data_IF_405397397163
#
_entry.id   IF_405397397163
#
_cell.length_a   1.000
_cell.length_b   1.000
_cell.length_c   1.000
_cell.angle_alpha   90.00
_cell.angle_beta   90.00
_cell.angle_gamma   90.00
#
_symmetry.space_group_name_H-M   'P 1'
#
loop_
_entity.id
_entity.type
_entity.pdbx_description
1 polymer ?
#
# COMPACT_ATOMS: atom_id res chain seq x y z
N UNK A 1 24.55 -13.27 8.97
CA UNK A 1 24.96 -13.60 7.92
C UNK A 1 23.51 -14.58 7.15
N UNK A 2 22.26 -15.06 7.89
CA UNK A 2 21.43 -15.75 6.88
C UNK A 2 19.85 -15.29 6.88
N UNK A 3 19.30 -14.06 7.31
CA UNK A 3 19.01 -13.12 6.35
C UNK A 3 19.41 -12.48 5.31
N UNK A 4 20.88 -11.89 5.04
CA UNK A 4 21.42 -11.59 3.99
C UNK A 4 20.74 -12.37 2.45
N UNK A 5 21.10 -14.08 3.32
CA UNK A 5 21.29 -14.98 2.05
C UNK A 5 19.52 -14.85 1.80
N UNK A 6 18.62 -14.99 2.59
CA UNK A 6 17.42 -14.95 2.26
C UNK A 6 16.47 -13.99 1.07
N UNK A 7 16.83 -12.95 1.70
CA UNK A 7 17.06 -11.65 1.07
C UNK A 7 17.11 -11.91 -0.97
N UNK A 8 18.82 -12.60 -1.07
CA UNK A 8 19.21 -12.34 -2.01
C UNK A 8 18.47 -13.40 -2.94
N UNK A 9 17.75 -14.74 -2.76
CA UNK A 9 17.27 -15.70 -3.08
C UNK A 9 15.94 -15.22 -3.60
N UNK A 10 14.99 -14.42 -2.78
CA UNK A 10 13.53 -13.93 -3.29
C UNK A 10 13.91 -12.83 -4.24
N UNK A 11 14.75 -12.16 -4.61
CA UNK A 11 15.15 -10.91 -5.93
C UNK A 11 15.68 -11.52 -6.97
N UNK A 12 16.10 -13.11 -6.89
CA UNK A 12 16.97 -13.73 -8.00
C UNK A 12 15.43 -14.62 -8.54
N UNK A 13 14.76 -15.40 -7.63
CA UNK A 13 13.52 -15.80 -8.36
C UNK A 13 12.67 -14.91 -9.22
N UNK A 14 11.71 -13.71 -8.54
CA UNK A 14 11.02 -12.69 -9.03
C UNK A 14 11.48 -12.11 -10.51
N UNK A 15 12.83 -12.17 -10.41
CA UNK A 15 13.83 -11.92 -12.14
C UNK A 15 13.81 -12.96 -13.34
N UNK A 16 13.43 -14.19 -12.76
CA UNK A 16 13.74 -15.50 -13.62
C UNK A 16 12.11 -15.90 -14.19
N UNK A 17 11.34 -15.25 -13.84
CA UNK A 17 9.73 -15.04 -13.99
C UNK A 17 9.56 -14.45 -15.42
N UNK A 18 9.49 -13.03 -15.59
CA UNK A 18 9.52 -11.89 -15.96
C UNK A 18 10.14 -12.25 -17.54
N UNK A 19 12.05 -12.79 -17.39
CA UNK A 19 12.48 -12.77 -18.37
C UNK A 19 12.35 -13.67 -19.27
N UNK A 20 11.89 -14.94 -18.70
CA UNK A 20 11.33 -16.03 -19.58
C UNK A 20 10.01 -15.61 -20.53
N UNK A 21 8.85 -14.51 -19.79
CA UNK A 21 7.63 -14.40 -20.77
C UNK A 21 8.09 -13.80 -22.14
N UNK A 22 9.18 -12.71 -21.69
CA UNK A 22 9.55 -11.77 -22.63
C UNK A 22 10.22 -12.50 -24.35
N UNK A 23 11.24 -14.00 -24.10
CA UNK A 23 11.98 -14.78 -24.21
C UNK A 23 11.23 -15.26 -25.64
N UNK A 24 9.66 -16.01 -25.05
CA UNK A 24 8.83 -16.75 -25.77
C UNK A 24 8.29 -15.80 -26.83
N UNK A 25 7.87 -14.23 -26.61
CA UNK A 25 7.46 -13.95 -27.92
C UNK A 25 8.37 -13.05 -28.71
N UNK A 26 9.62 -13.54 -28.32
CA UNK A 26 10.76 -13.19 -29.35
C UNK A 26 11.12 -13.94 -30.32
N UNK A 27 10.31 -15.15 -30.03
CA UNK A 27 10.50 -16.28 -30.97
C UNK A 27 9.73 -16.36 -32.07
N UNK A 28 8.65 -15.37 -32.21
CA UNK A 28 7.58 -15.28 -32.96
C UNK A 28 7.73 -13.88 -33.29
N UNK A 29 8.12 -13.16 -33.19
CA UNK A 29 7.95 -11.61 -33.58
C UNK A 29 9.32 -10.96 -33.52
N UNK A 30 9.80 -10.06 -34.94
CA UNK A 30 10.94 -9.58 -34.95
C UNK A 30 10.84 -8.74 -33.60
N UNK A 31 12.23 -8.33 -32.87
CA UNK A 31 12.24 -7.47 -31.43
C UNK A 31 11.80 -5.87 -31.95
N UNK A 32 11.84 -5.66 -33.40
CA UNK A 32 11.07 -4.47 -33.36
C UNK A 32 9.69 -3.95 -33.90
N UNK A 33 9.00 -5.22 -33.98
CA UNK A 33 7.60 -5.33 -34.21
C UNK A 33 7.34 -5.25 -33.01
N UNK A 34 7.81 -6.28 -32.08
CA UNK A 34 7.50 -6.12 -30.21
C UNK A 34 7.43 -4.61 -29.67
N UNK A 35 8.86 -3.68 -30.49
CA UNK A 35 8.85 -2.85 -29.68
C UNK A 35 7.90 -1.51 -30.17
N UNK A 36 7.47 -1.87 -31.36
CA UNK A 36 6.26 -0.60 -31.78
C UNK A 36 4.96 -1.18 -31.14
N UNK A 37 4.53 -2.41 -31.30
CA UNK A 37 3.45 -2.87 -30.32
C UNK A 37 3.52 -2.67 -28.77
N UNK A 38 4.53 -2.74 -28.28
CA UNK A 38 4.60 -2.33 -26.94
C UNK A 38 4.45 -0.70 -27.45
N UNK A 39 4.91 0.35 -27.65
CA UNK A 39 4.75 1.34 -27.78
C UNK A 39 3.04 1.95 -28.28
N UNK A 40 2.32 1.15 -29.17
CA UNK A 40 1.29 1.53 -29.15
C UNK A 40 -0.01 0.90 -28.38
N UNK A 41 0.35 0.16 -27.57
CA UNK A 41 -0.08 -0.03 -26.53
C UNK A 41 -0.22 0.68 -25.14
N UNK A 42 1.20 1.08 -25.27
CA UNK A 42 1.30 2.44 -24.15
C UNK A 42 0.45 3.56 -24.59
N UNK A 43 0.59 3.78 -25.69
CA UNK A 43 0.16 4.92 -26.23
C UNK A 43 -1.98 4.72 -26.25
N UNK A 44 -1.80 3.68 -26.72
CA UNK A 44 -3.84 3.57 -26.84
C UNK A 44 -4.01 3.15 -25.46
N UNK A 45 -3.45 2.23 -24.61
CA UNK A 45 -3.70 2.30 -23.45
C UNK A 45 -3.68 3.74 -22.08
N UNK A 46 -3.36 3.87 -22.95
CA UNK A 46 -2.35 5.33 -21.65
C UNK A 46 -1.78 5.31 -20.53
N UNK A 47 -0.36 5.81 -21.00
CA UNK A 47 -0.01 6.44 -19.24
C UNK A 47 -0.76 7.06 -18.66
N UNK A 48 -2.25 7.20 -18.33
CA UNK A 48 -2.93 7.61 -17.99
C UNK A 48 -2.67 7.99 -16.36
N UNK A 49 -2.30 8.82 -15.42
CA UNK A 49 -2.09 8.94 -14.54
C UNK A 49 -3.62 9.49 -13.73
N UNK A 50 -4.30 8.65 -12.80
CA UNK A 50 -5.03 8.75 -12.04
C UNK A 50 -4.78 9.17 -10.82
N UNK A 51 -5.96 9.85 -9.79
CA UNK A 51 -6.38 9.81 -8.33
C UNK A 51 -7.17 9.38 -7.94
N UNK A 52 -6.98 9.34 -6.82
CA UNK A 52 -8.16 8.37 -5.79
C UNK A 52 -7.78 9.29 -4.41
N UNK A 53 -8.96 9.56 -3.89
CA UNK A 53 -8.96 9.72 -2.42
C UNK A 53 -9.80 9.23 -1.94
N UNK A 54 -9.97 8.66 -0.73
CA UNK A 54 -10.19 7.81 -0.06
C UNK A 54 -10.70 8.07 0.98
N UNK A 55 -11.59 8.47 1.65
CA UNK A 55 -12.16 8.40 3.26
C UNK A 55 -12.58 7.21 3.79
N UNK A 56 -11.67 6.36 4.68
CA UNK A 56 -12.07 5.56 5.18
C UNK A 56 -13.08 6.03 6.91
N UNK A 57 -12.66 6.82 7.37
CA UNK A 57 -13.15 7.15 8.87
C UNK A 57 -12.93 8.96 8.92
N UNK A 58 -14.28 9.09 9.20
CA UNK A 58 -13.99 10.83 9.55
C UNK A 58 -15.75 10.91 11.01
N UNK A 59 -15.11 11.03 12.18
CA UNK A 59 -15.76 10.93 13.16
C UNK A 59 -15.28 12.35 13.62
N UNK A 60 -16.97 12.49 14.66
CA UNK A 60 -16.68 13.74 15.25
C UNK A 60 -17.84 12.86 16.68
N UNK A 61 -16.48 12.84 17.66
CA UNK A 61 -16.83 12.01 19.48
C UNK A 61 -17.29 12.83 20.39
N UNK A 62 -18.40 13.15 20.86
CA UNK A 62 -18.69 14.24 21.89
C UNK A 62 -19.17 13.42 23.29
N UNK A 63 -18.24 13.39 24.04
CA UNK A 63 -18.47 12.63 25.52
C UNK A 63 -18.14 13.13 26.55
N UNK A 64 -19.06 13.03 27.30
CA UNK A 64 -19.38 13.89 29.16
C UNK A 64 -18.04 15.04 29.19
N UNK A 65 -17.70 15.68 28.38
CA UNK A 65 -16.50 16.77 28.84
C UNK A 65 -15.76 16.38 27.83
N UNK A 66 -15.91 16.01 27.25
CA UNK A 66 -14.73 15.67 26.08
C UNK A 66 -15.09 15.84 24.54
N UNK A 67 -14.47 16.62 23.50
CA UNK A 67 -14.84 16.46 22.39
C UNK A 67 -13.24 15.92 21.80
N UNK A 68 -13.51 15.00 20.40
CA UNK A 68 -12.48 14.38 19.94
C UNK A 68 -12.85 14.51 18.05
N UNK A 69 -11.90 14.77 17.43
CA UNK A 69 -12.28 14.49 15.98
C UNK A 69 -11.18 13.24 15.62
N UNK A 70 -11.11 12.54 14.38
CA UNK A 70 -11.17 11.41 13.87
C UNK A 70 -10.68 11.49 12.29
N UNK A 71 -9.62 10.87 11.90
CA UNK A 71 -10.19 11.08 10.60
C UNK A 71 -8.92 9.45 10.33
N UNK A 72 -9.43 8.87 8.81
CA UNK A 72 -8.28 7.98 8.41
C UNK A 72 -8.77 8.48 6.59
N UNK A 73 -7.89 9.12 6.36
CA UNK A 73 -7.83 9.61 4.65
C UNK A 73 -6.49 8.38 3.86
N UNK A 74 -6.59 8.28 2.69
CA UNK A 74 -6.26 7.25 1.66
C UNK A 74 -5.99 8.08 0.33
N UNK A 75 -4.94 8.78 0.45
CA UNK A 75 -5.23 9.25 -1.46
C UNK A 75 -4.17 8.47 -1.96
N UNK A 76 -4.16 8.25 -3.31
CA UNK A 76 -2.88 7.99 -4.78
C UNK A 76 -2.83 8.76 -5.40
N UNK A 77 -1.97 9.10 -6.14
CA UNK A 77 -1.98 9.54 -7.26
C UNK A 77 -0.48 8.35 -8.51
N UNK A 78 -0.99 8.46 -9.89
CA UNK A 78 -0.22 7.65 -10.46
C UNK A 78 -0.93 6.44 -11.56
N UNK A 79 0.37 6.09 -12.48
CA UNK A 79 -0.34 5.43 -13.40
C UNK A 79 -0.55 3.76 -13.14
N UNK A 80 -0.38 2.77 -13.92
CA UNK A 80 -0.51 1.35 -13.76
C UNK A 80 0.10 0.62 -12.95
N UNK A 81 1.71 0.52 -13.11
CA UNK A 81 2.67 0.38 -12.39
C UNK A 81 3.18 1.16 -10.92
N UNK A 82 3.68 2.60 -11.40
CA UNK A 82 3.68 3.17 -9.98
C UNK A 82 2.98 4.08 -9.54
N UNK A 83 2.72 4.40 -8.28
CA UNK A 83 1.90 5.44 -7.58
C UNK A 83 2.32 5.84 -6.53
N UNK A 84 2.33 7.04 -6.10
CA UNK A 84 2.67 7.87 -4.99
C UNK A 84 1.30 7.52 -4.30
N UNK A 85 1.65 6.48 -3.16
CA UNK A 85 0.37 6.96 -1.76
C UNK A 85 0.26 7.80 -0.75
N UNK A 86 -0.60 8.62 -0.13
CA UNK A 86 -0.44 9.16 1.10
C UNK A 86 -1.50 8.94 1.71
N UNK A 87 -1.56 8.38 2.79
CA UNK A 87 -2.25 8.18 4.27
C UNK A 87 -1.96 9.33 5.20
N UNK A 88 -3.03 9.20 5.77
CA UNK A 88 -3.19 10.34 6.83
C UNK A 88 -3.88 9.72 7.83
N UNK A 89 -3.96 9.57 9.05
CA UNK A 89 -4.66 9.02 10.41
C UNK A 89 -4.59 9.95 11.50
N UNK A 90 -5.21 10.71 12.06
CA UNK A 90 -5.14 11.42 13.41
C UNK A 90 -6.63 11.27 14.45
N UNK A 91 -6.03 12.04 14.99
CA UNK A 91 -7.08 11.79 16.73
C UNK A 91 -6.63 13.58 17.37
N UNK A 92 -7.89 14.02 17.52
CA UNK A 92 -7.65 15.49 17.40
C UNK A 92 -8.63 15.95 18.27
N UNK A 93 -8.20 16.13 19.79
CA UNK A 93 -9.02 16.93 20.78
C UNK A 93 -9.10 18.41 20.99
N UNK A 94 -10.29 18.43 20.96
CA UNK A 94 -11.13 20.05 21.13
C UNK A 94 -10.78 20.46 21.70
N UNK A 95 -10.62 20.02 22.47
CA UNK A 95 -10.51 20.50 24.77
C UNK A 95 -9.11 20.87 25.03
N UNK A 96 -8.26 20.56 24.50
CA UNK A 96 -7.03 20.68 24.04
C UNK A 96 -6.21 21.34 23.22
N UNK A 97 -7.23 21.33 22.50
CA UNK A 97 -6.60 22.19 21.05
C UNK A 97 -5.53 21.39 20.57
N UNK A 98 -4.95 20.10 20.47
CA UNK A 98 -3.79 19.52 20.23
C UNK A 98 -4.16 17.99 19.31
N UNK A 99 -3.11 17.93 18.71
CA UNK A 99 -3.37 15.92 18.00
C UNK A 99 -2.96 15.05 19.33
N UNK A 100 -3.62 14.03 19.29
CA UNK A 100 -3.12 13.00 20.41
C UNK A 100 -2.29 12.13 19.65
N UNK A 101 -2.45 11.94 18.53
CA UNK A 101 -1.93 11.14 17.51
C UNK A 101 -2.10 11.71 15.92
N UNK A 102 -1.13 11.87 15.13
CA UNK A 102 -1.39 12.50 14.01
C UNK A 102 -0.36 11.60 13.29
N UNK A 103 -0.41 10.45 12.28
CA UNK A 103 0.81 9.96 11.49
C UNK A 103 0.14 10.27 9.84
N UNK A 104 1.48 10.44 9.53
CA UNK A 104 1.42 11.00 7.82
C UNK A 104 2.06 9.57 7.14
N UNK A 105 2.63 9.07 6.22
CA UNK A 105 2.65 8.10 5.41
C UNK A 105 2.78 8.89 4.19
N UNK A 106 3.73 8.55 3.62
CA UNK A 106 4.33 9.28 1.68
C UNK A 106 5.08 7.59 1.61
N UNK A 107 4.53 6.90 0.59
CA UNK A 107 5.09 5.92 0.01
C UNK A 107 5.11 5.70 -1.46
N UNK A 108 5.79 5.20 -2.36
CA UNK A 108 6.05 4.55 -3.37
C UNK A 108 5.43 3.57 -3.65
N UNK A 109 4.49 2.82 -4.70
CA UNK A 109 4.18 1.75 -5.01
C UNK A 109 4.48 1.45 -6.08
N UNK A 110 4.90 0.22 -6.67
CA UNK A 110 5.56 -0.34 -7.64
C UNK A 110 4.50 -1.90 -7.72
N UNK A 111 3.65 -2.20 -9.21
CA UNK A 111 3.15 -3.10 -9.29
C UNK A 111 4.80 -4.03 -9.44
N UNK A 112 4.50 -5.50 -8.84
CA UNK A 112 5.75 -6.38 -9.62
C UNK A 112 4.69 -7.63 -9.85
N UNK A 113 3.50 -7.91 -9.70
CA UNK A 113 3.01 -8.70 -10.46
C UNK A 113 1.50 -7.73 -10.64
N UNK A 114 0.27 -8.84 -11.50
CA UNK A 114 -0.71 -8.19 -11.53
C UNK A 114 -2.09 -7.83 -10.57
N UNK A 115 -1.14 -8.65 -9.71
CA UNK A 115 -1.62 -8.69 -8.13
C UNK A 115 -1.44 -8.56 -6.31
N UNK A 116 0.18 -8.16 -7.03
CA UNK A 116 0.76 -7.69 -5.85
C UNK A 116 1.64 -6.51 -6.13
N UNK A 117 1.88 -5.26 -5.33
CA UNK A 117 2.17 -4.22 -5.27
C UNK A 117 3.21 -4.32 -3.58
N UNK A 118 4.60 -3.95 -4.44
CA UNK A 118 5.71 -3.44 -3.40
C UNK A 118 5.82 -1.48 -3.09
N UNK A 119 6.07 -1.69 -1.88
CA UNK A 119 6.00 0.26 -1.34
C UNK A 119 7.00 0.38 -0.54
N UNK A 120 7.77 1.39 -0.62
CA UNK A 120 8.84 2.05 0.10
C UNK A 120 8.31 3.59 0.44
N UNK A 121 9.07 3.36 1.19
CA UNK A 121 8.63 5.39 2.08
C UNK A 121 9.32 5.65 3.29
N UNK A 122 8.29 6.53 4.05
CA UNK A 122 8.23 6.97 5.02
C UNK A 122 6.99 7.63 5.85
N UNK A 123 6.85 7.01 7.22
CA UNK A 123 5.67 7.62 7.85
C UNK A 123 6.44 8.66 8.66
N UNK A 124 5.79 9.83 8.57
CA UNK A 124 6.08 10.43 10.24
C UNK A 124 5.12 10.31 11.46
N UNK A 125 5.07 10.32 12.87
CA UNK A 125 4.18 10.50 13.43
C UNK A 125 4.21 11.76 14.33
N UNK A 126 3.16 12.29 14.40
CA UNK A 126 3.28 13.89 15.19
C UNK A 126 2.35 13.28 16.23
N UNK A 127 2.63 13.05 17.92
CA UNK A 127 2.31 12.86 18.99
C UNK A 127 2.68 13.61 19.87
N UNK A 128 2.06 14.10 20.95
CA UNK A 128 2.49 15.23 21.87
C UNK A 128 3.24 14.91 22.76
N UNK A 129 4.56 15.70 22.38
CA UNK A 129 5.85 15.53 22.59
C UNK A 129 6.76 14.22 22.31
N UNK A 130 6.60 13.89 21.13
CA UNK A 130 7.33 12.70 20.69
C UNK A 130 6.80 12.40 18.98
N UNK A 131 7.48 13.11 18.21
CA UNK A 131 8.14 12.95 16.99
C UNK A 131 8.48 12.17 16.36
N UNK A 132 8.48 11.06 15.78
CA UNK A 132 8.92 10.01 14.91
C UNK A 132 8.97 9.75 13.59
N UNK A 133 10.26 9.53 13.31
CA UNK A 133 10.46 9.03 11.54
C UNK A 133 10.22 7.50 11.11
N UNK A 134 9.90 6.85 10.72
CA UNK A 134 10.14 5.89 10.24
C UNK A 134 10.39 5.25 8.25
N UNK A 135 11.48 4.14 8.12
CA UNK A 135 10.88 4.26 7.06
C UNK A 135 10.24 2.78 6.84
N UNK A 136 9.55 2.90 5.84
CA UNK A 136 8.46 1.99 5.30
C UNK A 136 8.73 1.49 4.39
N UNK A 137 8.58 -0.29 4.19
CA UNK A 137 8.48 -1.32 3.73
C UNK A 137 7.55 -1.97 3.80
N UNK A 138 6.93 -2.54 2.47
CA UNK A 138 5.29 -2.61 2.63
C UNK A 138 4.86 -3.79 1.07
N UNK A 139 4.28 -4.91 1.37
CA UNK A 139 3.78 -5.36 0.57
C UNK A 139 1.83 -5.28 0.41
N UNK A 140 1.59 -5.29 -0.59
CA UNK A 140 -0.03 -5.65 -0.31
C UNK A 140 -0.30 -6.01 -1.98
N UNK A 141 -1.64 -6.62 -1.73
CA UNK A 141 -2.11 -7.52 -3.23
C UNK A 141 -3.20 -8.93 -2.86
N UNK A 142 -4.01 -8.94 -3.31
CA UNK A 142 -4.95 -9.96 -4.31
C UNK A 142 -4.34 -11.42 -4.07
N UNK A 143 -4.46 -11.52 -2.48
CA UNK A 143 -4.17 -13.49 -2.47
C UNK A 143 -5.27 -14.48 -3.93
N UNK A 144 -4.81 -16.08 -3.92
CA UNK A 144 -5.91 -16.59 -4.43
C UNK A 144 -7.28 -16.90 -3.01
N UNK A 145 -8.21 -16.65 -3.93
CA UNK A 145 -9.86 -16.69 -3.29
C UNK A 145 -9.90 -15.60 -3.23
N UNK A 146 -9.65 -14.11 -3.53
CA UNK A 146 -9.75 -12.81 -3.38
C UNK A 146 -9.72 -12.26 -1.93
N UNK A 147 -8.60 -13.32 -1.11
CA UNK A 147 -8.13 -12.22 0.17
C UNK A 147 -7.15 -11.52 -0.03
N UNK A 148 -7.76 -10.10 0.51
CA UNK A 148 -6.60 -8.80 0.38
C UNK A 148 -5.80 -9.16 1.33
N UNK A 149 -4.37 -9.33 0.92
CA UNK A 149 -3.36 -9.40 1.93
C UNK A 149 -2.19 -7.25 2.07
N UNK A 150 -2.11 -7.30 3.42
CA UNK A 150 -0.95 -6.54 3.44
C UNK A 150 -0.20 -6.97 4.68
N UNK A 151 1.04 -6.57 4.35
CA UNK A 151 1.79 -6.51 5.48
C UNK A 151 3.11 -5.48 5.09
N UNK A 152 2.97 -4.64 6.50
CA UNK A 152 3.72 -3.45 6.93
C UNK A 152 5.38 -3.54 7.36
N UNK A 153 6.15 -3.20 7.33
CA UNK A 153 7.68 -2.93 8.20
C UNK A 153 7.76 -1.61 8.22
N UNK A 154 8.32 -1.04 9.74
CA UNK A 154 8.24 0.19 10.24
C UNK A 154 9.79 0.19 11.17
N UNK A 155 10.54 1.03 10.56
CA UNK A 155 11.92 0.93 10.99
C UNK A 155 12.01 2.65 11.64
N UNK A 156 11.98 2.56 12.99
CA UNK A 156 11.80 4.05 13.50
C UNK A 156 13.08 4.95 13.16
N UNK A 157 13.56 5.93 13.79
CA UNK A 157 14.87 6.54 13.63
C UNK A 157 15.78 6.40 14.62
N UNK A 158 14.90 5.80 15.86
CA UNK A 158 15.63 4.88 16.78
C UNK A 158 16.14 3.85 16.80
N UNK A 159 15.73 2.82 15.65
CA UNK A 159 15.98 1.68 15.44
C UNK A 159 15.25 0.80 15.68
N UNK A 160 14.26 0.74 16.28
CA UNK A 160 13.05 0.40 16.74
C UNK A 160 12.38 -0.37 15.03
N UNK A 161 11.95 -1.93 15.25
CA UNK A 161 11.64 -2.16 14.06
C UNK A 161 9.65 -2.83 14.72
N UNK A 162 9.31 -2.52 13.49
CA UNK A 162 7.51 -2.58 13.45
C UNK A 162 6.81 -3.38 12.80
N UNK A 163 5.62 -4.45 12.87
CA UNK A 163 5.22 -5.01 11.62
C UNK A 163 3.83 -4.93 11.98
N UNK A 164 3.28 -4.73 10.66
CA UNK A 164 1.40 -4.79 10.86
C UNK A 164 1.49 -6.15 9.98
N UNK A 165 0.72 -6.75 9.99
CA UNK A 165 -0.17 -7.79 8.58
C UNK A 165 -1.01 -7.79 8.86
N UNK A 166 -2.26 -7.18 7.90
CA UNK A 166 -3.87 -7.60 7.98
C UNK A 166 -3.71 -8.99 6.51
N UNK A 167 -4.98 -9.69 7.04
CA UNK A 167 -5.42 -10.09 6.07
C UNK A 167 -7.11 -10.00 6.10
N UNK A 168 -7.94 -9.56 4.69
CA UNK A 168 -9.14 -9.15 5.00
C UNK A 168 -9.70 -10.03 3.88
N UNK A 169 -10.85 -10.48 4.22
CA UNK A 169 -11.91 -10.82 3.50
C UNK A 169 -13.62 -10.52 3.12
N UNK A 170 -14.10 -9.86 2.27
CA UNK A 170 -15.13 -9.54 1.31
C UNK A 170 -15.89 -10.28 0.84
N UNK A 171 -16.98 -11.03 1.38
CA UNK A 171 -18.29 -11.86 1.13
C UNK A 171 -19.20 -11.03 0.85
N UNK A 172 -19.83 -11.17 -0.53
CA UNK A 172 -21.36 -10.44 -0.69
C UNK A 172 -22.09 -11.33 -0.55
N UNK A 173 -23.20 -11.00 0.80
CA UNK A 173 -24.20 -12.51 1.40
C UNK A 173 -25.28 -11.83 0.19
N UNK A 174 -25.71 -10.84 -0.45
CA UNK A 174 -26.73 -10.34 -1.03
C UNK A 174 -26.38 -9.77 -1.75
N UNK A 175 -26.48 -9.81 -4.00
CA UNK A 175 -26.59 -9.10 -4.58
C UNK A 175 -27.12 -7.60 -4.21
N UNK A 176 -27.94 -7.06 -3.40
CA UNK A 176 -28.60 -5.68 -3.68
C UNK A 176 -28.08 -4.79 -1.88
N UNK A 177 -27.26 -5.55 -0.92
CA UNK A 177 -27.88 -4.87 0.63
C UNK A 177 -26.77 -5.47 1.26
N UNK A 178 -25.94 -6.46 1.66
CA UNK A 178 -24.84 -7.25 2.26
C UNK A 178 -23.33 -7.38 2.02
N UNK A 179 -22.54 -6.65 2.44
CA UNK A 179 -21.33 -6.83 2.44
C UNK A 179 -21.08 -7.26 4.23
N UNK A 180 -20.28 -9.09 3.90
CA UNK A 180 -19.63 -9.30 4.87
C UNK A 180 -17.94 -9.43 5.25
N UNK A 181 -17.33 -8.17 5.62
CA UNK A 181 -15.88 -7.84 5.78
C UNK A 181 -15.42 -8.75 6.95
N UNK A 182 -14.53 -9.72 6.92
CA UNK A 182 -13.99 -10.25 7.75
C UNK A 182 -12.71 -10.03 7.98
N UNK A 183 -11.64 -9.48 8.44
CA UNK A 183 -10.43 -9.56 8.20
C UNK A 183 -9.67 -9.65 10.35
N UNK A 184 -8.08 -9.95 10.14
CA UNK A 184 -7.12 -9.98 11.16
C UNK A 184 -6.26 -9.46 10.34
N UNK A 185 -5.83 -8.76 11.88
CA UNK A 185 -4.72 -7.54 12.11
C UNK A 185 -3.63 -8.12 13.07
N UNK A 186 -2.36 -8.18 12.87
CA UNK A 186 -1.63 -8.58 13.82
C UNK A 186 0.04 -7.88 13.70
N UNK A 187 -0.07 -6.84 15.11
CA UNK A 187 1.54 -6.28 14.86
C UNK A 187 2.43 -6.98 15.87
N UNK A 188 3.59 -6.62 15.53
CA UNK A 188 4.94 -7.78 15.92
C UNK A 188 6.00 -6.82 15.93
#
# INVERSE_FOLDING_TARGET
MRATILLAIATTLIGANAAQAQDYAHQFYPPEEMERALEDVRHETGDQRQFSVLVNRFEYRSTDGSESGLWDLNAWYGGRLNRLWVRSEADYSFDVGTFEELRVEAVWSRAISPYFDVQAGLAQDFASGSERTHAVAAIQGLAPYWFEMSSRAYLSDRGELTGLAEVEYELLLHPESTAFVAGVRVWF
#
